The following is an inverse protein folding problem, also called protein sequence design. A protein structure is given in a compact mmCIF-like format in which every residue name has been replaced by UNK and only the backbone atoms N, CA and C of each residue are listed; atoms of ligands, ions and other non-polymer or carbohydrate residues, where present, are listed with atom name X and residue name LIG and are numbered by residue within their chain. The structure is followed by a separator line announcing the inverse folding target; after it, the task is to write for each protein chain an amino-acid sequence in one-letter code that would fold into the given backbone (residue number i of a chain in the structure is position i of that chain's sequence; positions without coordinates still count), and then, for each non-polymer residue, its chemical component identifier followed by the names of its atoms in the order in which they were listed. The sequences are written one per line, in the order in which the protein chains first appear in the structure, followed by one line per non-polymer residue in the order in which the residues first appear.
data_IF_994072652156
#
_entry.id   IF_994072652156
#
_cell.length_a   1.000
_cell.length_b   1.000
_cell.length_c   1.000
_cell.angle_alpha   90.00
_cell.angle_beta   90.00
_cell.angle_gamma   90.00
#
_symmetry.space_group_name_H-M   'P 1'
#
loop_
_entity.id
_entity.type
_entity.pdbx_description
1 polymer ?
#
# COMPACT_ATOMS: atom_id res chain seq x y z
N UNK A 1 -13.00 -4.60 8.07
CA UNK A 1 -13.31 -3.08 7.59
C UNK A 1 -13.06 -2.31 9.08
N UNK A 2 -13.21 -2.33 10.06
CA UNK A 2 -12.97 -1.68 11.51
C UNK A 2 -11.62 -1.63 11.54
N UNK A 3 -10.83 -2.80 11.24
CA UNK A 3 -8.89 -1.96 11.46
C UNK A 3 -8.63 -1.30 10.49
N UNK A 4 -9.35 -1.17 9.32
CA UNK A 4 -8.38 -0.22 7.85
C UNK A 4 -9.13 1.20 8.70
N UNK A 5 -10.45 1.13 8.67
CA UNK A 5 -10.64 2.31 9.21
C UNK A 5 -10.29 3.28 10.58
N UNK A 6 -9.46 2.12 11.83
CA UNK A 6 -8.84 2.68 12.68
C UNK A 6 -7.25 3.23 12.12
N UNK A 7 -7.02 2.49 10.62
CA UNK A 7 -5.36 3.27 10.58
C UNK A 7 -5.43 4.02 9.59
N UNK A 8 -7.04 4.52 8.78
CA UNK A 8 -7.06 5.54 8.10
C UNK A 8 -7.12 7.15 9.11
N UNK A 9 -7.50 6.84 10.50
CA UNK A 9 -7.81 8.38 11.26
C UNK A 9 -6.61 8.16 11.97
N UNK A 10 -5.25 7.43 11.84
CA UNK A 10 -3.96 7.32 12.15
C UNK A 10 -3.19 9.09 11.82
N UNK A 11 -2.38 9.24 12.84
CA UNK A 11 -2.01 10.47 12.18
C UNK A 11 -0.94 10.36 11.62
N UNK A 12 -0.16 9.19 11.24
CA UNK A 12 1.36 9.00 10.35
C UNK A 12 0.01 8.34 8.85
N UNK A 13 0.61 8.41 7.62
CA UNK A 13 0.19 8.24 6.52
C UNK A 13 0.30 6.43 6.38
N UNK A 14 -0.15 6.07 5.59
CA UNK A 14 -0.43 4.82 5.38
C UNK A 14 -0.20 4.31 4.32
N UNK A 15 0.53 3.08 3.62
CA UNK A 15 0.61 2.59 2.57
C UNK A 15 0.31 1.50 2.85
N UNK A 16 -0.55 1.29 1.54
CA UNK A 16 -1.24 -0.24 1.59
C UNK A 16 -0.62 -0.83 0.17
N UNK A 17 -0.26 -2.09 0.47
CA UNK A 17 -0.21 -3.09 -0.49
C UNK A 17 -1.12 -3.93 -0.97
N UNK A 18 -2.02 -3.80 -2.10
CA UNK A 18 -2.85 -4.89 -2.70
C UNK A 18 -2.30 -5.48 -3.26
N UNK A 19 -2.81 -7.06 -2.89
CA UNK A 19 -2.13 -8.18 -3.44
C UNK A 19 -2.90 -9.49 -3.88
N UNK A 20 -2.22 -10.55 -4.18
CA UNK A 20 -3.01 -11.48 -4.23
C UNK A 20 -1.93 -13.49 -3.88
N UNK A 21 -2.49 -14.00 -3.41
CA UNK A 21 -1.21 -14.67 -3.40
C UNK A 21 -1.20 -15.86 -4.93
N UNK A 22 -2.12 -15.60 -5.78
CA UNK A 22 -1.95 -15.97 -6.60
C UNK A 22 -1.10 -15.27 -7.69
N UNK A 23 -0.74 -13.98 -7.55
CA UNK A 23 -0.41 -13.33 -8.53
C UNK A 23 1.38 -12.98 -8.63
N UNK A 24 2.20 -13.55 -9.67
CA UNK A 24 3.64 -13.29 -9.91
C UNK A 24 3.97 -11.88 -9.52
N UNK A 25 3.73 -10.98 -10.14
CA UNK A 25 3.97 -9.80 -9.97
C UNK A 25 4.22 -9.23 -8.36
N UNK A 26 2.86 -9.93 -7.77
CA UNK A 26 2.65 -9.05 -6.44
C UNK A 26 4.25 -10.00 -5.79
N UNK A 27 4.57 -11.17 -5.98
CA UNK A 27 5.72 -11.79 -5.23
C UNK A 27 6.86 -10.83 -5.36
N UNK A 28 6.95 -10.20 -7.09
CA UNK A 28 8.24 -9.61 -6.82
C UNK A 28 8.22 -8.53 -6.38
N UNK A 29 7.07 -8.17 -5.82
CA UNK A 29 6.79 -6.50 -5.06
C UNK A 29 7.38 -6.78 -3.90
N UNK A 30 6.66 -7.99 -3.35
CA UNK A 30 6.79 -8.02 -1.57
C UNK A 30 8.33 -8.17 -0.69
N UNK A 31 9.17 -8.53 -1.11
CA UNK A 31 10.53 -7.69 -0.64
C UNK A 31 10.77 -6.68 -0.78
N UNK A 32 10.43 -5.88 -1.97
CA UNK A 32 10.24 -4.70 -2.10
C UNK A 32 9.86 -3.72 -1.34
N UNK A 33 8.43 -3.82 -0.68
CA UNK A 33 7.89 -3.37 0.02
C UNK A 33 8.20 -3.55 1.18
N UNK A 34 8.89 -4.70 1.71
CA UNK A 34 9.41 -4.65 2.92
C UNK A 34 11.02 -4.09 3.28
N UNK A 35 11.60 -3.56 1.93
CA UNK A 35 12.80 -3.04 2.49
C UNK A 35 12.07 -1.56 2.76
N UNK A 36 11.43 -0.95 1.70
CA UNK A 36 10.63 0.23 1.72
C UNK A 36 10.26 0.62 3.03
N UNK A 37 9.41 -0.68 3.52
CA UNK A 37 8.36 -0.30 5.32
C UNK A 37 9.84 -0.02 6.14
N UNK A 38 11.45 -0.79 5.62
CA UNK A 38 12.04 -0.70 6.84
C UNK A 38 12.83 0.96 6.56
N UNK A 39 12.68 1.17 5.35
CA UNK A 39 13.73 2.72 4.82
C UNK A 39 12.26 3.57 5.36
N UNK A 40 11.07 3.56 5.90
CA UNK A 40 10.33 4.83 6.08
C UNK A 40 10.16 4.59 7.13
N UNK A 41 10.57 3.94 8.30
CA UNK A 41 10.79 3.27 9.78
C UNK A 41 8.93 3.53 10.12
N UNK A 42 8.97 4.64 11.43
CA UNK A 42 7.85 5.33 11.95
C UNK A 42 7.03 6.60 11.38
N UNK A 43 7.37 6.63 9.99
CA UNK A 43 7.21 8.25 9.24
C UNK A 43 5.91 7.75 8.20
N UNK A 44 6.05 6.44 7.99
CA UNK A 44 4.46 5.41 7.27
C UNK A 44 4.14 4.34 7.99
N UNK A 45 2.98 4.16 8.09
CA UNK A 45 2.68 2.75 8.32
C UNK A 45 2.32 2.09 7.14
N UNK A 46 3.21 0.68 6.93
CA UNK A 46 2.60 -0.31 5.92
C UNK A 46 1.91 -1.60 5.88
N UNK A 47 0.73 -1.91 5.73
CA UNK A 47 -0.06 -2.52 5.58
C UNK A 47 -0.47 -3.63 4.48
N UNK A 48 -0.58 -5.16 4.19
CA UNK A 48 -1.01 -5.49 3.28
C UNK A 48 -2.44 -6.29 3.21
N UNK A 49 -2.89 -5.83 2.34
CA UNK A 49 -4.59 -6.73 2.57
C UNK A 49 -4.17 -7.58 0.31
N UNK A 50 -4.81 -9.09 1.14
CA UNK A 50 -4.85 -10.13 0.09
C UNK A 50 -6.51 -9.88 -0.25
N UNK A 51 -6.47 -9.01 -1.90
CA UNK A 51 -7.79 -8.50 -2.50
C UNK A 51 -9.06 -9.82 -2.30
N UNK A 52 -8.85 -10.47 -2.44
CA UNK A 52 -9.35 -11.96 -2.70
C UNK A 52 -9.97 -12.14 -0.96
N UNK A 53 -9.01 -11.87 0.66
CA UNK A 53 -9.67 -11.95 1.46
C UNK A 53 -10.57 -10.22 2.07
N UNK A 54 -10.02 -9.39 1.27
CA UNK A 54 -10.07 -7.91 1.22
C UNK A 54 -10.77 -7.48 0.86
N UNK A 55 -11.88 -8.16 -0.51
CA UNK A 55 -12.75 -7.85 -1.17
C UNK A 55 -13.89 -6.43 -1.24
N UNK A 56 -13.66 -5.96 0.14
CA UNK A 56 -14.90 -4.74 0.40
C UNK A 56 -13.67 -3.28 0.31
N UNK A 57 -12.56 -3.16 0.82
CA UNK A 57 -11.69 -2.48 1.05
C UNK A 57 -11.09 -2.43 -0.75
N UNK A 58 -10.95 -3.77 -1.48
CA UNK A 58 -10.31 -3.43 -2.47
C UNK A 58 -11.34 -2.80 -3.86
N UNK A 59 -12.50 -3.29 -3.38
CA UNK A 59 -13.32 -2.10 -4.44
C UNK A 59 -13.65 -0.89 -3.77
N UNK A 60 -13.78 -0.65 -2.85
CA UNK A 60 -13.74 0.75 -2.00
C UNK A 60 -12.93 1.96 -3.05
N UNK A 61 -11.94 0.82 -3.26
CA UNK A 61 -10.74 2.21 -4.02
C UNK A 61 -10.71 1.66 -5.48
N UNK A 62 -11.40 1.14 -6.26
CA UNK A 62 -11.75 0.64 -7.34
C UNK A 62 -10.41 -0.36 -7.56
N UNK A 63 -9.63 -1.11 -7.16
CA UNK A 63 -8.43 -2.01 -7.17
C UNK A 63 -8.73 -2.72 -8.42
N UNK A 64 -8.56 -2.99 -9.52
CA UNK A 64 -8.45 -3.71 -10.61
C UNK A 64 -7.55 -4.60 -11.09
N UNK A 65 -5.92 -4.04 -10.95
CA UNK A 65 -4.82 -4.43 -11.30
C UNK A 65 -3.87 -5.15 -9.98
N UNK A 66 -3.46 -5.96 -9.92
CA UNK A 66 -2.33 -6.12 -8.89
C UNK A 66 -1.11 -6.39 -8.83
N UNK A 67 0.09 -6.17 -8.91
CA UNK A 67 -0.21 -5.10 -7.29
C UNK A 67 -0.13 -4.00 -7.48
N UNK A 68 -1.52 -3.43 -6.21
CA UNK A 68 -1.39 -2.02 -6.43
C UNK A 68 -1.29 -1.27 -4.99
N UNK A 69 -0.72 -0.01 -4.88
CA UNK A 69 0.16 0.50 -3.95
C UNK A 69 -1.26 2.13 -3.86
N UNK A 70 -1.25 1.90 -2.62
CA UNK A 70 -2.34 3.26 -2.58
C UNK A 70 -1.92 3.81 -1.14
N UNK A 71 -1.45 5.32 -0.93
CA UNK A 71 -0.81 5.92 -0.07
C UNK A 71 -2.17 7.07 0.54
N UNK A 72 -2.69 6.86 2.09
CA UNK A 72 -3.06 7.79 2.10
C UNK A 72 -3.00 8.28 3.51
N UNK A 73 -3.53 9.70 3.89
CA UNK A 73 -3.14 10.67 4.37
C UNK A 73 -4.25 11.23 4.89
N UNK A 74 -4.75 11.49 6.48
CA UNK A 74 -5.93 11.75 7.29
C UNK A 74 -7.35 10.90 6.67
N UNK A 75 -6.97 10.02 5.94
CA UNK A 75 -8.17 9.32 5.31
C UNK A 75 -8.75 9.53 4.10
N UNK A 76 -7.51 10.09 3.25
CA UNK A 76 -7.51 10.30 1.70
C UNK A 76 -6.68 10.10 0.98
N UNK A 77 -6.62 9.44 -0.56
CA UNK A 77 -5.60 8.81 -1.22
C UNK A 77 -4.87 10.43 -1.38
N UNK A 78 -3.48 10.29 -1.38
CA UNK A 78 -2.40 10.93 -1.75
C UNK A 78 -1.43 10.32 -2.87
N UNK A 79 -1.41 9.25 -3.20
CA UNK A 79 -0.48 8.82 -4.11
C UNK A 79 -1.18 7.59 -4.15
N UNK A 80 -0.72 6.81 -5.61
CA UNK A 80 -1.04 5.16 -6.00
C UNK A 80 -0.57 5.04 -6.84
N UNK A 81 -0.16 4.14 -7.41
CA UNK A 81 0.38 3.09 -8.17
C UNK A 81 0.44 1.58 -8.40
N UNK A 82 -0.20 1.22 -9.70
CA UNK A 82 -0.03 -0.02 -10.33
C UNK A 82 1.12 -0.70 -10.88
N UNK A 83 1.24 -1.98 -10.50
CA UNK A 83 2.84 -2.77 -11.18
C UNK A 83 3.58 -2.49 -10.17
N UNK A 84 4.57 -3.27 -10.98
CA UNK A 84 6.16 -2.73 -10.05
C UNK A 84 6.72 -1.77 -10.21
N UNK A 85 7.26 -1.38 -8.90
CA UNK A 85 8.49 -0.15 -8.83
C UNK A 85 9.62 -1.04 -8.31
N UNK A 86 11.01 -0.38 -8.60
CA UNK A 86 11.64 -0.32 -7.79
C UNK A 86 12.06 0.14 -6.00
N UNK A 87 12.22 -0.37 -5.39
CA UNK A 87 12.70 0.36 -3.89
C UNK A 87 12.75 2.05 -3.70
N UNK A 88 14.04 2.32 -4.33
CA UNK A 88 14.16 3.52 -4.88
C UNK A 88 13.14 4.39 -5.12
N UNK A 89 12.42 4.08 -6.11
CA UNK A 89 11.37 4.51 -6.93
C UNK A 89 10.19 4.67 -5.79
N UNK A 90 9.81 3.63 -5.16
CA UNK A 90 8.78 3.63 -4.43
C UNK A 90 9.12 4.64 -3.19
N UNK A 91 10.13 4.44 -2.50
CA UNK A 91 10.48 5.27 -1.57
C UNK A 91 10.43 6.79 -1.14
N UNK A 92 11.01 7.38 -2.54
CA UNK A 92 10.97 8.53 -3.29
C UNK A 92 9.75 9.13 -3.53
N UNK A 93 8.48 7.75 -4.23
CA UNK A 93 7.13 8.34 -4.08
C UNK A 93 6.92 8.79 -3.27
N UNK A 94 6.60 8.12 -2.31
CA UNK A 94 6.04 8.20 -0.76
C UNK A 94 6.36 9.40 0.08
N UNK A 95 8.02 9.58 -0.04
CA UNK A 95 8.48 10.96 0.60
C UNK A 95 8.27 12.16 0.51
N UNK A 96 7.89 11.92 -1.34
CA UNK A 96 8.03 13.24 -1.86
C UNK A 96 5.79 13.16 -1.87
N UNK A 97 5.33 12.29 -1.84
CA UNK A 97 3.84 12.92 -1.29
C UNK A 97 3.89 13.04 0.16
N UNK A 98 4.22 12.60 1.32
CA UNK A 98 3.44 13.24 2.76
C UNK A 98 4.26 14.22 2.94
#
# INVERSE_FOLDING_TARGET
MEKFKELLQGEVPLLVDFYASWCGPCKTMHPIVEQVKSMLGDKVRVVKYDVDEYENIASLYHVRMIPTLILFKKGKVIWQHSGVMRAQELFQAVMGAI
#
